data_IF_261248372896
#
_entry.id   IF_261248372896
#
_cell.length_a   1.000
_cell.length_b   1.000
_cell.length_c   1.000
_cell.angle_alpha   90.00
_cell.angle_beta   90.00
_cell.angle_gamma   90.00
#
_symmetry.space_group_name_H-M   'P 1'
#
loop_
_entity.id
_entity.type
_entity.pdbx_description
1 polymer ?
#
# COMPACT_ATOMS: atom_id res chain seq x y z
N UNK A 1 -43.04 21.36 -27.12
CA UNK A 1 -43.42 21.30 -25.17
C UNK A 1 -41.80 21.97 -25.51
N UNK A 2 -41.80 23.49 -24.02
CA UNK A 2 -41.04 24.65 -24.14
C UNK A 2 -40.04 24.26 -22.91
N UNK A 3 -39.46 24.90 -23.22
CA UNK A 3 -38.47 25.24 -21.96
C UNK A 3 -37.66 24.73 -20.65
N UNK A 4 -36.14 25.14 -20.32
CA UNK A 4 -35.68 26.54 -19.71
C UNK A 4 -34.65 26.54 -20.47
N UNK A 5 -34.14 27.88 -20.95
CA UNK A 5 -32.82 28.13 -20.54
C UNK A 5 -32.75 29.52 -19.75
N UNK A 6 -31.29 30.11 -18.93
CA UNK A 6 -31.42 31.21 -18.64
C UNK A 6 -29.81 31.02 -18.16
N UNK A 7 -29.00 32.77 -18.93
CA UNK A 7 -27.97 33.53 -17.76
C UNK A 7 -26.80 32.97 -18.07
N UNK A 8 -25.49 33.70 -18.89
CA UNK A 8 -25.80 35.08 -18.93
C UNK A 8 -24.64 35.37 -20.03
N UNK A 9 -24.62 36.45 -20.94
CA UNK A 9 -24.32 37.43 -21.76
C UNK A 9 -23.14 38.00 -20.72
N UNK A 10 -21.55 37.83 -20.52
CA UNK A 10 -20.64 38.68 -19.73
C UNK A 10 -20.19 39.66 -20.72
N UNK A 11 -20.14 41.01 -20.28
CA UNK A 11 -19.57 42.04 -20.83
C UNK A 11 -18.27 41.88 -21.19
N UNK A 12 -18.09 42.01 -22.57
CA UNK A 12 -16.69 41.49 -23.31
C UNK A 12 -15.50 42.24 -22.63
N UNK A 13 -15.87 43.62 -21.82
CA UNK A 13 -14.58 44.27 -21.38
C UNK A 13 -13.81 44.01 -20.15
N UNK A 14 -15.12 43.31 -19.32
CA UNK A 14 -14.71 42.52 -18.37
C UNK A 14 -13.57 41.28 -18.26
N UNK A 15 -13.94 40.31 -19.28
CA UNK A 15 -13.47 39.39 -19.32
C UNK A 15 -12.30 39.51 -20.13
N UNK A 16 -11.45 40.68 -20.46
CA UNK A 16 -10.49 40.72 -20.85
C UNK A 16 -9.57 41.58 -19.73
N UNK A 17 -10.17 41.92 -18.85
CA UNK A 17 -9.04 42.26 -17.50
C UNK A 17 -9.11 41.36 -16.78
N UNK A 18 -9.64 40.32 -16.55
CA UNK A 18 -9.77 39.61 -15.82
C UNK A 18 -8.33 38.26 -16.61
N UNK A 19 -8.48 38.41 -17.98
CA UNK A 19 -7.39 37.79 -18.63
C UNK A 19 -6.16 38.41 -18.52
N UNK A 20 -6.14 39.57 -18.47
CA UNK A 20 -4.99 40.29 -18.19
C UNK A 20 -4.46 40.07 -16.78
N UNK A 21 -5.22 40.45 -15.58
CA UNK A 21 -5.06 40.08 -14.71
C UNK A 21 -4.45 38.72 -14.70
N UNK A 22 -4.91 37.86 -14.96
CA UNK A 22 -4.34 36.31 -15.27
C UNK A 22 -3.53 35.85 -15.98
N UNK A 23 -2.85 37.01 -16.83
CA UNK A 23 -1.18 36.64 -17.35
C UNK A 23 -0.44 37.57 -16.42
N UNK A 24 -0.72 38.36 -16.20
CA UNK A 24 0.39 39.80 -14.79
C UNK A 24 0.44 38.27 -13.65
N UNK A 25 -0.16 37.54 -13.22
CA UNK A 25 -0.24 37.00 -11.99
C UNK A 25 0.57 35.48 -12.44
N UNK A 26 0.53 35.21 -13.37
CA UNK A 26 1.29 33.65 -14.26
C UNK A 26 2.56 34.59 -14.31
N UNK A 27 3.42 35.63 -14.63
CA UNK A 27 4.82 35.90 -15.11
C UNK A 27 4.92 36.86 -13.65
N UNK A 28 4.24 37.01 -12.52
CA UNK A 28 5.08 37.23 -11.03
C UNK A 28 5.07 35.65 -10.08
N UNK A 29 4.24 34.64 -10.67
CA UNK A 29 4.59 33.16 -10.29
C UNK A 29 6.15 32.34 -10.64
N UNK A 30 6.13 32.82 -12.26
CA UNK A 30 7.57 32.74 -12.73
C UNK A 30 8.46 33.36 -12.17
N UNK A 31 8.65 34.68 -12.07
CA UNK A 31 9.47 35.49 -11.80
C UNK A 31 10.27 34.84 -10.17
N UNK A 32 9.35 34.48 -9.16
CA UNK A 32 9.42 33.89 -7.89
C UNK A 32 10.24 32.88 -8.07
N UNK A 33 9.50 31.70 -8.84
CA UNK A 33 10.10 30.53 -9.14
C UNK A 33 11.37 30.30 -9.44
N UNK A 34 12.02 31.18 -10.78
CA UNK A 34 13.13 31.44 -10.78
C UNK A 34 14.21 32.00 -9.49
N UNK A 35 13.41 32.97 -8.84
CA UNK A 35 14.67 33.85 -8.01
C UNK A 35 14.85 32.62 -6.48
N UNK A 36 13.78 31.72 -6.36
CA UNK A 36 14.06 30.65 -5.14
C UNK A 36 14.99 29.75 -6.35
N UNK A 37 14.71 29.15 -7.51
CA UNK A 37 16.06 27.96 -7.38
C UNK A 37 17.33 28.99 -7.60
N UNK A 38 17.64 30.40 -8.32
CA UNK A 38 18.95 30.79 -8.13
C UNK A 38 19.15 31.26 -6.86
N UNK A 39 18.45 31.16 -5.78
CA UNK A 39 19.03 31.09 -4.34
C UNK A 39 19.53 30.22 -3.95
N UNK A 40 18.79 28.79 -4.26
CA UNK A 40 18.61 27.11 -3.60
C UNK A 40 20.40 26.58 -4.37
N UNK A 41 20.50 27.27 -5.68
CA UNK A 41 21.96 26.60 -6.61
C UNK A 41 23.06 27.25 -5.92
N UNK A 42 23.04 28.80 -4.80
CA UNK A 42 24.17 29.40 -4.63
C UNK A 42 24.00 28.95 -3.31
N UNK A 43 23.39 28.58 -2.36
CA UNK A 43 23.14 27.63 -1.30
C UNK A 43 24.09 26.23 -1.10
N UNK A 44 23.73 25.64 -2.29
CA UNK A 44 24.58 24.26 -2.88
C UNK A 44 25.57 24.40 -2.68
N UNK A 45 26.06 25.03 -4.11
CA UNK A 45 27.17 25.38 -3.95
C UNK A 45 28.55 26.00 -3.01
N UNK A 46 27.72 26.88 -2.29
CA UNK A 46 28.37 27.60 -1.03
C UNK A 46 28.69 26.38 -0.07
N UNK A 47 27.59 25.15 0.21
CA UNK A 47 27.59 24.10 1.41
C UNK A 47 28.45 22.81 0.59
N UNK A 48 28.85 22.77 -0.63
CA UNK A 48 29.27 21.67 -1.03
C UNK A 48 31.06 21.84 -1.73
N UNK A 49 31.42 22.75 -1.92
CA UNK A 49 32.87 23.67 -2.83
C UNK A 49 34.12 23.29 -1.24
N UNK A 50 33.91 22.72 -0.08
CA UNK A 50 35.17 22.01 0.48
C UNK A 50 34.89 21.05 1.44
N UNK A 51 35.31 20.02 0.51
CA UNK A 51 35.38 18.27 1.24
C UNK A 51 36.43 17.75 0.61
N UNK A 52 38.53 17.72 0.31
CA UNK A 52 38.72 16.88 0.20
C UNK A 52 39.08 15.48 0.60
N UNK A 53 39.44 14.86 -0.55
CA UNK A 53 39.79 13.13 0.25
C UNK A 53 40.23 12.61 1.01
N UNK A 54 39.77 12.53 2.30
CA UNK A 54 40.86 11.15 2.84
C UNK A 54 40.95 9.54 2.33
N UNK A 55 41.49 8.81 1.44
CA UNK A 55 41.52 7.87 1.42
C UNK A 55 41.31 6.86 2.89
N UNK A 56 40.52 5.58 2.75
CA UNK A 56 40.44 4.69 3.33
C UNK A 56 40.75 2.97 3.14
N UNK A 57 41.48 2.79 4.27
CA UNK A 57 41.69 1.17 4.04
C UNK A 57 40.87 0.45 3.90
N UNK A 58 41.68 -0.88 3.10
CA UNK A 58 40.94 -2.16 2.86
C UNK A 58 40.92 -3.02 3.74
N UNK A 59 40.10 -2.82 4.47
CA UNK A 59 39.95 -3.79 5.65
C UNK A 59 38.51 -4.44 5.20
N UNK A 60 38.20 -5.93 5.27
CA UNK A 60 36.92 -6.65 4.60
C UNK A 60 35.79 -6.60 5.84
N UNK A 61 35.41 -5.36 5.65
CA UNK A 61 34.11 -4.95 6.78
C UNK A 61 33.12 -5.89 6.72
N UNK A 62 32.64 -6.23 7.60
CA UNK A 62 31.31 -7.14 7.53
C UNK A 62 30.32 -6.92 6.53
N UNK A 63 29.64 -7.90 5.67
CA UNK A 63 28.56 -6.81 4.91
C UNK A 63 27.69 -6.31 5.79
N UNK A 64 27.21 -5.46 5.03
CA UNK A 64 25.85 -4.66 6.30
C UNK A 64 24.72 -5.64 5.95
N UNK A 65 24.33 -5.79 7.28
CA UNK A 65 22.95 -6.48 6.78
C UNK A 65 22.05 -5.43 6.84
N UNK A 66 21.32 -5.73 5.61
CA UNK A 66 20.51 -4.19 5.53
C UNK A 66 19.51 -4.46 6.35
N UNK A 67 19.09 -2.95 6.77
CA UNK A 67 18.50 -2.66 7.38
C UNK A 67 17.21 -2.12 7.20
N UNK A 68 15.82 -2.64 7.27
CA UNK A 68 14.67 -2.86 7.17
C UNK A 68 13.41 -3.18 7.88
N UNK A 69 13.80 -4.95 7.36
CA UNK A 69 12.46 -5.22 7.97
C UNK A 69 12.94 -6.72 9.15
N UNK A 70 12.84 -6.84 9.99
CA UNK A 70 13.05 -8.50 10.92
C UNK A 70 11.73 -8.43 11.30
N UNK A 71 11.56 -9.49 11.05
CA UNK A 71 10.01 -10.27 11.15
C UNK A 71 10.37 -10.25 12.95
N UNK A 72 11.14 -11.03 13.54
CA UNK A 72 11.32 -11.22 14.92
C UNK A 72 11.63 -10.42 15.45
N UNK A 73 12.50 -9.24 15.58
CA UNK A 73 12.82 -8.12 16.01
C UNK A 73 11.35 -6.85 16.23
N UNK A 74 11.30 -6.77 14.86
CA UNK A 74 9.52 -5.98 15.10
C UNK A 74 8.46 -6.34 15.85
N UNK A 75 8.41 -7.77 15.47
CA UNK A 75 7.06 -8.68 16.41
C UNK A 75 7.81 -7.92 18.28
N UNK A 76 8.77 -8.30 18.29
CA UNK A 76 9.19 -7.85 19.82
C UNK A 76 9.17 -6.62 20.03
N UNK A 77 9.18 -5.81 19.22
CA UNK A 77 9.75 -4.03 19.00
C UNK A 77 8.28 -4.14 19.29
N UNK A 78 7.20 -4.45 18.45
CA UNK A 78 5.28 -4.07 18.62
C UNK A 78 5.60 -4.66 19.85
N UNK A 79 5.63 -5.97 20.52
CA UNK A 79 5.03 -6.30 21.97
C UNK A 79 5.94 -5.33 22.93
N UNK A 80 6.90 -4.48 22.90
CA UNK A 80 7.40 -3.97 24.15
C UNK A 80 7.00 -2.53 24.01
N UNK A 81 6.81 -1.83 22.97
CA UNK A 81 5.78 -0.72 22.52
C UNK A 81 4.44 -0.41 23.22
N UNK A 82 3.92 -1.30 22.66
CA UNK A 82 2.32 -1.58 23.39
C UNK A 82 2.51 -1.76 24.95
N UNK A 83 3.11 -2.84 25.09
CA UNK A 83 3.41 -2.94 26.90
C UNK A 83 3.51 -1.60 27.84
N UNK A 84 4.50 -0.82 26.88
CA UNK A 84 5.31 0.41 27.09
C UNK A 84 3.69 1.51 27.23
N UNK A 85 2.88 1.57 26.34
CA UNK A 85 1.82 2.54 26.18
C UNK A 85 0.77 1.95 27.36
N UNK A 86 0.28 1.10 27.68
CA UNK A 86 -0.61 0.79 28.47
C UNK A 86 -0.57 0.97 30.06
N UNK A 87 0.91 1.23 30.27
CA UNK A 87 1.36 1.66 31.32
C UNK A 87 2.04 3.02 31.52
N UNK A 88 1.75 4.21 30.60
CA UNK A 88 2.02 5.06 29.97
C UNK A 88 3.91 5.25 29.95
N UNK A 89 4.45 4.64 29.46
CA UNK A 89 5.87 4.36 29.71
C UNK A 89 6.31 4.94 28.43
N UNK A 90 6.52 5.90 27.70
CA UNK A 90 6.67 6.46 26.75
C UNK A 90 8.34 6.38 26.40
N UNK A 91 9.26 5.71 27.25
CA UNK A 91 10.42 6.05 26.51
C UNK A 91 11.03 4.45 26.61
N UNK A 92 10.15 2.98 26.26
CA UNK A 92 10.25 2.19 25.71
C UNK A 92 9.98 2.69 24.15
N UNK A 93 8.88 3.26 23.91
CA UNK A 93 7.94 3.66 22.50
C UNK A 93 9.26 4.67 21.66
N UNK A 94 9.96 5.68 22.33
CA UNK A 94 10.92 6.31 21.97
C UNK A 94 11.70 5.89 21.25
N UNK A 95 12.84 4.77 22.02
CA UNK A 95 13.92 3.79 21.47
C UNK A 95 13.44 2.83 20.28
N UNK A 96 12.71 2.39 20.23
CA UNK A 96 12.08 1.61 18.74
C UNK A 96 11.39 2.61 17.35
N UNK A 97 10.62 3.89 18.07
CA UNK A 97 10.26 4.49 16.94
C UNK A 97 11.65 5.85 15.97
N UNK A 98 12.51 5.78 17.20
CA UNK A 98 13.84 6.23 16.71
C UNK A 98 14.18 5.88 15.16
N UNK A 99 14.09 4.18 15.75
CA UNK A 99 15.01 3.51 14.61
C UNK A 99 14.19 3.26 13.94
N UNK A 100 12.70 3.05 13.87
CA UNK A 100 11.57 2.35 13.19
C UNK A 100 10.60 3.09 13.36
N UNK A 101 10.52 4.12 12.61
CA UNK A 101 8.86 4.78 12.80
C UNK A 101 8.04 4.16 11.83
N UNK A 102 7.86 3.42 11.25
CA UNK A 102 6.52 2.79 10.15
C UNK A 102 5.77 2.48 11.47
N UNK A 103 6.54 1.97 12.44
CA UNK A 103 5.70 0.92 13.56
C UNK A 103 4.42 1.73 14.45
N UNK A 104 4.62 3.03 13.74
CA UNK A 104 3.62 3.96 14.71
C UNK A 104 2.09 3.65 14.80
N UNK A 105 1.55 3.37 13.27
CA UNK A 105 0.48 3.13 13.11
C UNK A 105 0.01 1.92 13.24
N UNK A 106 0.67 0.73 14.15
CA UNK A 106 0.57 -0.79 13.40
C UNK A 106 -0.49 -0.80 15.04
N UNK A 107 -1.45 -1.93 14.73
CA UNK A 107 -2.49 -2.17 15.77
C UNK A 107 -2.62 -3.68 16.28
N UNK A 108 -1.54 -4.48 16.56
CA UNK A 108 -1.86 -5.60 17.43
C UNK A 108 -2.22 -6.26 17.66
N UNK A 109 -2.82 -7.79 16.98
CA UNK A 109 -4.28 -8.28 17.74
C UNK A 109 -5.01 -8.29 18.58
N UNK A 110 -4.07 -8.51 19.50
CA UNK A 110 -4.95 -8.08 20.80
C UNK A 110 -5.09 -6.69 21.46
N UNK A 111 -5.25 -6.01 20.44
CA UNK A 111 -5.30 -4.33 21.14
C UNK A 111 -6.38 -3.97 19.93
N UNK A 112 -7.15 -2.86 20.75
CA UNK A 112 -8.06 -2.05 19.54
C UNK A 112 -7.46 -0.59 19.70
N UNK A 113 -6.11 -0.17 19.49
CA UNK A 113 -6.05 1.04 19.94
C UNK A 113 -4.28 1.31 18.96
N UNK A 114 -4.09 1.88 18.45
CA UNK A 114 -2.62 2.47 18.09
C UNK A 114 -2.00 3.19 19.00
N UNK A 115 -0.33 3.46 18.81
CA UNK A 115 0.24 4.58 19.79
C UNK A 115 -0.68 5.41 20.10
N UNK A 116 -1.18 6.25 19.03
CA UNK A 116 -1.22 7.37 19.18
C UNK A 116 -2.67 7.57 20.56
N UNK A 117 -3.59 6.47 19.92
CA UNK A 117 -4.80 6.29 20.99
C UNK A 117 -4.71 6.39 22.59
N UNK A 118 -3.85 5.82 22.85
CA UNK A 118 -3.62 5.40 24.00
C UNK A 118 -2.81 6.65 24.68
N UNK A 119 -1.65 7.23 23.70
CA UNK A 119 -1.30 8.45 24.35
C UNK A 119 -2.38 9.68 24.40
N UNK A 120 -3.51 10.10 23.90
CA UNK A 120 -4.67 10.25 23.65
C UNK A 120 -5.26 9.83 24.98
N UNK A 121 -5.75 8.75 25.07
CA UNK A 121 -6.38 8.34 26.18
C UNK A 121 -5.81 8.55 27.54
N UNK A 122 -4.93 8.07 27.81
CA UNK A 122 -3.31 8.89 28.80
C UNK A 122 -3.59 10.52 29.11
N UNK A 123 -3.98 11.21 28.53
CA UNK A 123 -4.60 13.08 28.64
C UNK A 123 -2.51 13.42 28.44
N UNK A 124 -1.79 12.33 28.03
CA UNK A 124 -0.46 12.61 28.15
C UNK A 124 0.13 13.70 26.69
N UNK A 125 -0.35 14.87 26.69
CA UNK A 125 -0.20 16.02 25.60
C UNK A 125 1.26 15.68 25.04
N UNK A 126 2.67 15.82 26.06
CA UNK A 126 4.06 15.21 25.05
C UNK A 126 3.69 14.58 24.29
N UNK A 127 3.36 13.14 24.72
CA UNK A 127 3.54 11.56 23.67
C UNK A 127 2.63 12.16 22.41
N UNK A 128 1.25 12.96 22.28
CA UNK A 128 0.51 13.05 21.59
C UNK A 128 1.73 14.26 20.19
N UNK A 129 1.82 15.42 21.36
CA UNK A 129 2.88 16.27 20.19
C UNK A 129 3.87 15.43 19.35
N UNK A 130 4.33 14.58 20.50
CA UNK A 130 5.54 13.76 19.96
C UNK A 130 5.43 12.79 19.01
N UNK A 131 4.66 12.09 18.70
CA UNK A 131 3.90 11.40 17.47
C UNK A 131 3.13 11.69 16.51
N UNK A 132 2.60 13.10 16.70
CA UNK A 132 2.25 13.91 15.35
C UNK A 132 3.51 13.83 14.58
N UNK A 133 4.39 14.46 15.39
CA UNK A 133 5.57 15.17 14.56
C UNK A 133 6.34 14.59 14.12
N UNK A 134 5.83 12.89 14.05
CA UNK A 134 6.46 11.60 12.89
C UNK A 134 5.87 12.04 12.05
N UNK A 135 6.87 12.08 10.39
CA UNK A 135 6.32 12.04 9.61
C UNK A 135 5.55 10.69 8.93
N UNK A 136 5.65 9.80 9.58
CA UNK A 136 4.89 8.52 9.74
C UNK A 136 3.88 8.46 10.38
N UNK A 137 3.20 9.21 11.52
CA UNK A 137 2.04 9.65 12.20
C UNK A 137 1.11 9.23 11.21
N UNK A 138 0.03 8.88 11.22
CA UNK A 138 -1.81 8.88 10.93
C UNK A 138 -2.24 9.35 11.68
N UNK A 139 -2.60 10.32 11.80
CA UNK A 139 -3.83 11.17 12.65
C UNK A 139 -5.05 10.69 12.66
N UNK A 140 -5.62 9.81 11.15
CA UNK A 140 -6.62 9.34 11.11
C UNK A 140 -6.44 8.25 11.08
N UNK A 141 -5.69 7.52 11.79
CA UNK A 141 -5.38 6.12 12.62
C UNK A 141 -7.18 5.68 12.62
N UNK A 142 -7.70 4.72 12.16
CA UNK A 142 -9.09 4.44 13.10
C UNK A 142 -8.67 3.19 13.71
N UNK A 143 -9.20 2.78 15.16
CA UNK A 143 -9.33 2.00 16.21
C UNK A 143 -10.06 0.47 15.54
N UNK A 144 -9.74 -0.69 15.62
CA UNK A 144 -10.16 -1.54 15.55
C UNK A 144 -11.14 -2.08 16.49
N UNK A 145 -12.31 -3.30 15.88
CA UNK A 145 -12.65 -3.89 17.14
C UNK A 145 -12.09 -5.07 17.68
N UNK A 146 -11.56 -5.68 19.22
CA UNK A 146 -11.07 -6.79 19.22
C UNK A 146 -12.37 -7.46 20.57
N UNK A 147 -11.61 -8.76 20.60
CA UNK A 147 -12.47 -9.71 21.25
C UNK A 147 -13.33 -9.06 22.45
N UNK A 148 -12.23 -8.00 23.46
CA UNK A 148 -12.94 -7.58 24.57
C UNK A 148 -13.61 -6.07 24.44
N UNK A 149 -13.72 -5.37 23.09
CA UNK A 149 -13.93 -4.27 22.93
C UNK A 149 -14.87 -4.27 21.77
N UNK A 150 -16.02 -5.39 21.25
CA UNK A 150 -16.49 -5.32 20.21
C UNK A 150 -16.45 -4.45 19.48
N UNK A 151 -17.36 -3.37 19.99
CA UNK A 151 -18.02 -2.10 20.03
C UNK A 151 -17.36 -0.67 19.89
N UNK A 152 -15.78 -0.89 20.24
CA UNK A 152 -15.15 0.43 19.96
C UNK A 152 -14.08 0.66 18.87
N UNK A 153 -14.49 -0.02 17.61
CA UNK A 153 -13.82 -0.01 16.42
C UNK A 153 -14.05 1.87 15.35
N UNK A 154 -13.35 1.87 14.78
CA UNK A 154 -13.90 2.91 13.80
C UNK A 154 -13.44 4.51 14.50
N UNK A 155 -12.75 4.53 16.10
CA UNK A 155 -12.83 5.91 16.12
C UNK A 155 -11.38 6.15 15.82
N UNK A 156 -10.91 7.71 15.56
CA UNK A 156 -9.96 8.45 15.46
C UNK A 156 -9.22 8.52 16.50
N UNK A 157 -7.94 9.00 16.89
CA UNK A 157 -7.73 9.87 18.38
C UNK A 157 -7.87 10.98 17.98
N UNK A 158 -8.95 11.83 17.81
CA UNK A 158 -9.16 13.20 17.58
C UNK A 158 -10.74 12.78 18.16
N UNK A 159 -11.60 11.77 17.57
CA UNK A 159 -13.02 11.78 18.22
C UNK A 159 -12.64 11.10 19.52
N UNK A 160 -11.59 10.28 19.65
CA UNK A 160 -11.17 9.79 21.22
C UNK A 160 -10.57 10.81 22.44
N UNK A 161 -10.64 11.93 21.78
CA UNK A 161 -10.00 13.33 22.63
C UNK A 161 -11.39 13.50 22.86
N UNK A 162 -12.54 13.96 21.75
CA UNK A 162 -13.77 14.59 22.08
C UNK A 162 -14.31 13.79 22.98
N UNK A 163 -14.24 13.02 23.05
CA UNK A 163 -15.04 11.87 23.87
C UNK A 163 -14.77 11.98 25.20
N UNK A 164 -13.42 12.11 25.58
CA UNK A 164 -13.07 12.49 26.94
C UNK A 164 -12.67 13.51 27.66
N UNK A 165 -13.44 14.68 26.64
CA UNK A 165 -13.82 16.54 26.83
C UNK A 165 -12.12 16.72 27.32
N UNK A 166 -11.12 16.01 26.29
CA UNK A 166 -9.38 16.40 26.29
C UNK A 166 -9.20 17.34 24.74
N UNK A 167 -9.90 18.51 25.23
CA UNK A 167 -9.56 20.01 24.08
C UNK A 167 -8.05 20.44 24.17
N UNK A 168 -7.39 20.33 24.85
CA UNK A 168 -6.06 20.58 24.24
C UNK A 168 -5.00 20.10 23.22
N UNK A 169 -5.83 18.45 22.53
CA UNK A 169 -4.86 17.86 21.43
C UNK A 169 -5.50 18.14 20.18
N UNK A 170 -6.76 18.88 20.10
CA UNK A 170 -7.23 19.25 18.74
C UNK A 170 -6.46 20.19 17.76
N UNK A 171 -5.99 21.11 18.40
CA UNK A 171 -4.83 21.62 17.93
C UNK A 171 -3.71 20.98 17.18
N UNK A 172 -3.19 20.02 17.87
CA UNK A 172 -2.03 19.07 17.22
C UNK A 172 -2.69 18.48 16.16
N UNK A 173 -3.80 17.69 15.97
CA UNK A 173 -4.78 17.31 15.16
C UNK A 173 -4.57 18.09 13.87
N UNK A 174 -5.69 18.84 13.65
CA UNK A 174 -6.06 20.03 12.58
C UNK A 174 -4.27 20.35 11.82
N UNK A 175 -3.57 20.93 12.51
CA UNK A 175 -2.38 21.19 11.92
C UNK A 175 -1.60 19.98 11.24
N UNK A 176 -1.57 18.98 11.46
CA UNK A 176 -0.92 18.00 10.96
C UNK A 176 -1.66 17.31 9.53
N UNK A 177 -3.21 17.69 10.16
CA UNK A 177 -4.12 17.06 8.99
C UNK A 177 -4.12 17.93 7.71
N UNK A 178 -3.76 19.88 7.22
CA UNK A 178 -3.53 20.52 6.91
C UNK A 178 -2.37 19.96 5.54
N UNK A 179 -1.31 19.58 6.32
CA UNK A 179 -0.22 19.19 5.65
C UNK A 179 0.17 17.82 4.46
N UNK A 180 -0.85 16.99 4.81
CA UNK A 180 -0.92 16.13 4.13
C UNK A 180 -1.87 16.12 2.70
N UNK A 181 -1.49 17.01 2.07
CA UNK A 181 -1.56 16.85 0.84
C UNK A 181 -0.60 16.24 -0.67
N UNK A 182 -0.83 14.80 -0.82
CA UNK A 182 -0.27 14.09 -1.74
C UNK A 182 -0.06 14.66 -3.07
N UNK A 183 0.67 14.57 -4.04
CA UNK A 183 0.40 15.50 -5.04
C UNK A 183 0.91 13.53 -6.09
N UNK A 184 -0.49 13.58 -6.99
CA UNK A 184 -0.85 12.24 -7.43
C UNK A 184 0.41 11.84 -8.95
N UNK A 185 1.53 11.65 -8.50
CA UNK A 185 2.22 10.75 -9.24
C UNK A 185 1.82 9.16 -9.31
N UNK A 186 1.36 8.97 -10.73
CA UNK A 186 1.17 7.53 -11.12
C UNK A 186 1.54 6.76 -11.23
N UNK A 187 2.69 6.04 -10.65
CA UNK A 187 3.64 4.95 -10.94
C UNK A 187 2.96 3.26 -11.01
N UNK A 188 2.83 2.90 -12.03
CA UNK A 188 2.19 1.77 -11.65
C UNK A 188 2.82 0.74 -11.53
N UNK A 189 4.53 0.43 -11.66
CA UNK A 189 5.42 -0.66 -11.58
C UNK A 189 7.20 -0.41 -11.47
N UNK A 190 7.72 -1.08 -11.17
CA UNK A 190 9.21 -0.57 -10.26
C UNK A 190 10.16 -1.27 -11.54
N UNK A 191 11.26 -0.57 -11.81
CA UNK A 191 12.25 -1.19 -12.27
C UNK A 191 12.80 -2.77 -11.60
N UNK A 192 13.45 -3.66 -12.69
CA UNK A 192 13.58 -4.75 -11.78
C UNK A 192 14.74 -4.73 -11.04
N UNK A 193 15.68 -3.82 -10.69
CA UNK A 193 16.55 -3.51 -9.77
C UNK A 193 16.36 -3.51 -8.18
N UNK A 194 14.94 -2.65 -8.37
CA UNK A 194 14.63 -2.54 -7.15
C UNK A 194 13.27 -3.47 -7.01
N UNK A 195 12.33 -3.90 -7.79
CA UNK A 195 11.42 -5.05 -7.88
C UNK A 195 12.50 -6.63 -7.10
N UNK A 196 13.09 -6.78 -7.80
CA UNK A 196 14.40 -8.27 -6.98
C UNK A 196 14.02 -8.06 -5.46
N UNK A 197 14.70 -6.40 -5.44
CA UNK A 197 14.52 -6.87 -3.65
C UNK A 197 12.84 -6.93 -3.10
N UNK A 198 12.00 -6.25 -3.65
CA UNK A 198 10.52 -6.93 -3.43
C UNK A 198 10.36 -8.56 -2.99
N UNK A 199 10.89 -8.95 -4.79
CA UNK A 199 10.79 -10.76 -5.00
C UNK A 199 11.66 -11.65 -3.66
N UNK A 200 13.42 -10.26 -3.53
CA UNK A 200 14.09 -11.30 -2.23
C UNK A 200 13.50 -11.60 -1.04
N UNK A 201 12.67 -10.17 -0.78
CA UNK A 201 12.86 -9.58 0.86
C UNK A 201 11.23 -10.19 1.20
N UNK A 202 10.04 -10.00 0.39
CA UNK A 202 8.85 -9.78 0.51
C UNK A 202 8.27 -7.86 0.53
N UNK A 203 7.10 -8.34 0.13
CA UNK A 203 6.88 -6.34 0.05
C UNK A 203 6.87 -6.40 1.63
N UNK A 204 7.03 -4.98 2.03
CA UNK A 204 6.85 -4.19 3.48
C UNK A 204 5.48 -4.12 3.69
N UNK A 205 4.53 -4.14 3.23
CA UNK A 205 3.31 -4.23 3.19
C UNK A 205 2.72 -5.94 4.43
N UNK A 206 3.29 -6.51 3.30
CA UNK A 206 3.02 -7.63 3.90
C UNK A 206 4.14 -8.57 5.04
N UNK A 207 4.80 -8.14 4.79
CA UNK A 207 5.86 -8.31 6.25
C UNK A 207 5.72 -7.55 7.04
N UNK A 208 5.08 -6.61 6.99
CA UNK A 208 4.81 -5.99 8.58
C UNK A 208 3.08 -6.34 9.08
N UNK A 209 2.55 -6.93 8.42
CA UNK A 209 1.25 -7.59 8.51
C UNK A 209 1.85 -8.90 9.02
N UNK A 210 3.05 -9.64 8.60
CA UNK A 210 3.07 -10.55 8.97
C UNK A 210 4.04 -10.56 10.53
N UNK A 211 4.68 -9.42 10.78
CA UNK A 211 5.56 -9.04 12.19
C UNK A 211 4.37 -8.71 13.26
N UNK A 212 3.72 -8.22 12.58
CA UNK A 212 2.26 -7.86 13.59
C UNK A 212 1.57 -8.83 14.11
N UNK A 213 1.09 -9.73 13.04
CA UNK A 213 -0.11 -11.15 13.24
C UNK A 213 0.77 -12.15 13.44
N UNK A 214 2.08 -12.28 13.88
CA UNK A 214 3.29 -12.96 13.87
C UNK A 214 2.45 -14.40 14.58
N UNK A 215 2.18 -14.11 15.42
CA UNK A 215 1.73 -15.32 16.21
C UNK A 215 -0.05 -16.26 15.34
N UNK A 216 -0.38 -15.49 15.09
CA UNK A 216 -1.84 -16.22 14.07
C UNK A 216 -1.57 -16.28 12.49
N UNK A 217 -0.54 -15.76 11.97
CA UNK A 217 0.14 -16.16 10.64
C UNK A 217 1.08 -17.31 10.48
N UNK A 218 2.02 -17.34 11.52
CA UNK A 218 3.01 -18.42 11.64
C UNK A 218 3.00 -18.87 12.85
N UNK A 219 2.09 -19.41 13.80
CA UNK A 219 2.34 -20.11 15.06
C UNK A 219 3.34 -19.94 15.59
N UNK A 220 4.27 -21.03 16.06
CA UNK A 220 5.12 -21.34 16.90
C UNK A 220 6.29 -21.60 15.73
N UNK A 221 6.07 -21.74 14.03
CA UNK A 221 7.05 -22.54 13.62
C UNK A 221 8.51 -21.01 13.20
N UNK A 222 9.33 -21.83 12.93
CA UNK A 222 11.09 -21.83 13.16
C UNK A 222 10.87 -20.71 11.80
N UNK A 223 11.22 -19.31 12.22
CA UNK A 223 11.33 -18.49 11.40
C UNK A 223 12.10 -18.50 9.97
N UNK A 224 11.82 -18.73 8.71
CA UNK A 224 12.92 -18.70 7.58
C UNK A 224 13.22 -16.81 7.72
N UNK A 225 14.34 -16.66 6.90
CA UNK A 225 14.63 -14.97 6.55
C UNK A 225 14.02 -15.21 4.93
N UNK A 226 13.44 -15.86 4.45
CA UNK A 226 13.22 -16.14 3.12
C UNK A 226 11.48 -15.63 3.20
N UNK A 227 10.92 -14.85 1.94
CA UNK A 227 9.92 -14.28 2.18
C UNK A 227 8.97 -15.53 1.58
N UNK A 228 8.99 -16.17 0.84
CA UNK A 228 8.39 -17.47 0.35
C UNK A 228 8.23 -18.19 1.29
N UNK A 229 9.19 -18.75 1.54
CA UNK A 229 9.26 -19.73 2.92
C UNK A 229 8.08 -19.45 4.21
N UNK A 230 7.89 -17.91 4.29
CA UNK A 230 6.68 -17.58 5.44
C UNK A 230 5.75 -17.46 4.55
N UNK A 231 5.76 -17.22 3.48
CA UNK A 231 4.06 -17.10 2.47
C UNK A 231 3.64 -18.25 2.94
N UNK A 232 4.44 -20.01 2.11
CA UNK A 232 4.25 -21.01 2.75
C UNK A 232 3.52 -21.35 4.33
N UNK A 233 4.62 -21.09 5.06
CA UNK A 233 4.39 -21.09 6.03
C UNK A 233 2.36 -20.57 6.86
N UNK A 234 2.38 -19.09 6.17
CA UNK A 234 1.22 -19.05 6.32
C UNK A 234 0.08 -19.57 5.39
N UNK A 235 0.27 -19.57 4.73
CA UNK A 235 -0.96 -20.88 3.83
C UNK A 235 -0.92 -22.41 4.54
N UNK A 236 0.07 -22.87 4.78
CA UNK A 236 -0.26 -23.90 5.84
C UNK A 236 -0.52 -23.49 7.09
N UNK A 237 -0.68 -22.36 7.73
CA UNK A 237 -1.30 -22.50 9.12
C UNK A 237 -2.50 -21.95 8.76
N UNK A 238 -2.94 -21.33 7.86
CA UNK A 238 -4.38 -21.19 7.20
C UNK A 238 -5.01 -22.43 6.76
N UNK A 239 -4.73 -22.86 6.12
CA UNK A 239 -5.07 -24.75 6.32
C UNK A 239 -5.66 -25.26 7.48
N UNK A 240 -4.73 -24.80 8.80
CA UNK A 240 -5.03 -25.24 10.11
C UNK A 240 -5.55 -24.62 11.00
N UNK A 241 -5.85 -23.47 10.70
CA UNK A 241 -6.32 -22.46 11.80
C UNK A 241 -7.09 -21.10 10.52
N UNK A 242 -8.20 -21.62 9.71
CA UNK A 242 -8.40 -20.56 8.69
C UNK A 242 -9.93 -19.90 9.83
N UNK A 243 -10.05 -20.38 10.36
CA UNK A 243 -11.26 -19.21 11.32
C UNK A 243 -10.70 -18.03 12.13
N UNK A 244 -9.38 -17.92 12.78
CA UNK A 244 -8.58 -17.30 13.50
C UNK A 244 -8.51 -16.50 11.95
N UNK A 245 -7.84 -16.71 10.92
CA UNK A 245 -7.07 -15.71 10.21
C UNK A 245 -8.54 -15.15 9.43
N UNK A 246 -9.78 -15.44 9.31
CA UNK A 246 -10.51 -15.05 8.81
C UNK A 246 -11.07 -14.06 9.74
N UNK A 247 -11.40 -14.19 10.95
CA UNK A 247 -11.87 -13.47 12.37
C UNK A 247 -10.75 -12.13 12.24
N UNK A 248 -9.15 -12.16 11.74
CA UNK A 248 -8.12 -11.00 12.06
C UNK A 248 -8.49 -10.05 10.72
N UNK A 249 -8.95 -10.66 9.50
CA UNK A 249 -9.36 -10.65 8.30
C UNK A 249 -10.45 -9.37 8.13
N UNK A 250 -11.54 -9.96 8.87
CA UNK A 250 -12.83 -9.40 9.00
C UNK A 250 -12.55 -8.04 10.35
N UNK A 251 -12.02 -8.07 11.07
CA UNK A 251 -11.82 -6.88 12.21
C UNK A 251 -10.46 -6.16 11.68
N UNK A 252 -9.93 -6.16 10.77
CA UNK A 252 -8.87 -5.30 9.90
C UNK A 252 -9.48 -4.74 8.82
N UNK A 253 -10.95 -5.53 7.83
CA UNK A 253 -11.85 -5.11 6.88
C UNK A 253 -12.87 -4.28 6.92
N UNK A 254 -13.44 -4.24 8.57
CA UNK A 254 -14.42 -3.97 9.42
C UNK A 254 -15.22 -2.72 8.31
N UNK A 255 -14.53 -1.49 8.09
CA UNK A 255 -15.05 -0.96 7.80
C UNK A 255 -14.91 -0.33 6.38
N UNK A 256 -14.58 -1.28 5.61
CA UNK A 256 -14.20 -1.13 4.21
C UNK A 256 -15.19 -1.78 3.38
N UNK A 257 -15.92 -2.76 3.19
CA UNK A 257 -16.41 -3.61 2.69
C UNK A 257 -17.74 -3.86 3.44
N UNK A 258 -19.07 -4.58 2.95
CA UNK A 258 -20.12 -4.55 2.90
C UNK A 258 -20.12 -6.30 2.36
N UNK A 259 -18.93 -6.46 1.41
CA UNK A 259 -18.49 -8.22 0.36
C UNK A 259 -17.91 -8.93 1.60
N UNK A 260 -17.56 -8.11 3.30
CA UNK A 260 -16.65 -9.22 4.34
C UNK A 260 -17.81 -10.00 4.93
N UNK A 261 -19.27 -9.92 4.44
CA UNK A 261 -20.41 -11.07 4.73
C UNK A 261 -19.48 -12.43 3.93
N UNK A 262 -19.34 -12.51 2.72
CA UNK A 262 -18.53 -13.76 2.52
C UNK A 262 -17.67 -14.60 2.94
N UNK A 263 -17.14 -13.80 4.03
CA UNK A 263 -15.96 -14.32 5.20
C UNK A 263 -16.44 -14.34 6.60
N UNK A 264 -17.77 -13.88 6.49
CA UNK A 264 -18.37 -14.26 8.12
C UNK A 264 -18.91 -15.48 7.97
N UNK A 265 -19.25 -16.27 7.12
CA UNK A 265 -20.43 -17.68 6.92
C UNK A 265 -19.54 -19.07 6.60
N UNK A 266 -17.43 -18.64 6.91
CA UNK A 266 -16.59 -19.67 6.10
C UNK A 266 -16.75 -20.45 6.74
N UNK A 267 -17.63 -21.89 6.56
CA UNK A 267 -17.63 -22.98 7.39
C UNK A 267 -16.34 -24.19 7.68
N UNK A 268 -15.75 -24.03 5.80
CA UNK A 268 -15.11 -24.72 5.49
C UNK A 268 -13.47 -23.96 5.07
N UNK A 269 -11.99 -24.88 5.19
CA UNK A 269 -10.80 -24.02 4.50
C UNK A 269 -11.00 -23.86 2.94
N UNK A 270 -11.80 -24.60 2.14
CA UNK A 270 -11.79 -24.43 0.99
C UNK A 270 -12.95 -23.03 0.54
N UNK A 271 -13.90 -22.83 1.32
CA UNK A 271 -14.88 -21.80 1.27
C UNK A 271 -13.89 -20.41 2.02
N UNK A 272 -12.86 -20.76 2.48
CA UNK A 272 -12.09 -19.83 2.91
C UNK A 272 -11.49 -19.37 2.14
N UNK A 273 -10.65 -20.04 1.92
CA UNK A 273 -10.08 -19.47 0.24
C UNK A 273 -10.65 -19.04 -1.13
N UNK A 274 -11.75 -19.61 -1.29
CA UNK A 274 -12.38 -19.13 -2.06
C UNK A 274 -13.21 -17.91 -1.81
N UNK A 275 -13.52 -17.24 -0.74
CA UNK A 275 -13.81 -15.90 -0.07
C UNK A 275 -12.81 -14.75 -0.62
N UNK A 276 -11.61 -15.42 -0.12
CA UNK A 276 -10.29 -14.31 -0.42
C UNK A 276 -10.38 -14.20 -1.41
N UNK A 277 -10.19 -14.75 -2.21
CA UNK A 277 -10.58 -14.79 -4.03
C UNK A 277 -11.36 -13.61 -4.36
N UNK A 278 -12.79 -14.10 -4.29
CA UNK A 278 -14.07 -13.51 -4.45
C UNK A 278 -13.95 -12.10 -3.92
N UNK A 279 -13.67 -11.93 -2.62
CA UNK A 279 -13.82 -10.89 -1.91
C UNK A 279 -12.62 -9.69 -3.15
N UNK A 280 -11.54 -10.10 -3.10
CA UNK A 280 -10.13 -9.60 -4.14
C UNK A 280 -11.04 -8.98 -5.20
N UNK A 281 -12.06 -9.51 -5.81
CA UNK A 281 -13.06 -9.49 -7.40
C UNK A 281 -14.01 -7.70 -6.91
N UNK A 282 -14.00 -7.90 -5.58
CA UNK A 282 -15.23 -6.38 -5.25
C UNK A 282 -14.34 -4.62 -5.59
N UNK A 283 -15.27 -4.52 -6.37
CA UNK A 283 -14.29 -3.12 -6.55
C UNK A 283 -13.62 -2.06 -5.52
N UNK A 284 -14.62 -2.17 -4.56
CA UNK A 284 -13.98 -1.73 -3.27
C UNK A 284 -12.24 -2.29 -2.71
N UNK A 285 -12.55 -3.51 -2.10
CA UNK A 285 -11.15 -4.25 -2.11
C UNK A 285 -10.11 -4.10 -3.49
N UNK A 286 -10.62 -4.18 -4.19
CA UNK A 286 -9.44 -4.25 -5.72
C UNK A 286 -8.80 -2.99 -5.77
N UNK A 287 -9.88 -1.59 -5.46
CA UNK A 287 -9.51 -0.30 -5.80
C UNK A 287 -8.10 -0.31 -4.53
N UNK A 288 -8.53 -0.54 -3.28
CA UNK A 288 -7.71 0.08 -2.23
C UNK A 288 -6.55 -1.24 -1.78
N UNK A 289 -6.69 -2.15 -1.77
CA UNK A 289 -5.46 -2.96 -1.71
C UNK A 289 -4.42 -2.97 -2.63
N UNK A 290 -5.12 -2.76 -4.33
CA UNK A 290 -3.87 -2.28 -5.08
C UNK A 290 -2.99 -1.00 -4.99
N UNK A 291 -3.76 0.03 -4.53
CA UNK A 291 -3.32 1.55 -4.06
C UNK A 291 -2.95 1.33 -3.32
N UNK A 292 -2.93 0.43 -2.01
CA UNK A 292 -1.86 0.30 -0.89
C UNK A 292 -0.64 -0.32 -0.98
N UNK A 293 -0.67 -0.94 -2.05
CA UNK A 293 0.62 -2.15 -2.55
C UNK A 293 1.00 -1.08 -3.56
N UNK A 294 0.67 -0.26 -4.62
CA UNK A 294 0.94 0.38 -5.66
C UNK A 294 2.22 1.67 -5.30
N UNK A 295 1.93 2.09 -3.94
CA UNK A 295 2.66 3.11 -2.83
C UNK A 295 3.93 2.80 -2.84
N UNK A 296 3.83 1.68 -2.92
CA UNK A 296 5.28 1.08 -2.52
C UNK A 296 6.27 1.18 -3.77
N UNK A 297 5.93 1.41 -4.74
CA UNK A 297 6.84 2.13 -5.65
C UNK A 297 7.18 3.09 -6.15
N UNK A 298 6.84 4.04 -5.31
CA UNK A 298 7.07 5.80 -5.20
C UNK A 298 7.95 5.85 -4.21
N UNK A 299 8.93 4.86 -3.61
CA UNK A 299 9.71 4.88 -2.36
C UNK A 299 10.46 3.74 -2.76
N UNK A 300 11.91 3.90 -2.18
CA UNK A 300 12.90 2.90 -2.15
C UNK A 300 12.29 2.45 -1.31
N UNK A 301 12.58 0.56 -1.01
CA UNK A 301 12.41 -0.25 -0.38
C UNK A 301 12.24 -0.29 1.09
N UNK A 302 13.91 0.97 1.53
CA UNK A 302 13.81 0.98 2.61
C UNK A 302 13.18 2.30 2.88
N UNK A 303 13.12 3.24 2.19
CA UNK A 303 11.98 4.50 2.74
C UNK A 303 10.32 4.35 2.56
N UNK A 304 9.51 3.04 2.20
CA UNK A 304 8.41 2.85 2.58
C UNK A 304 7.74 2.57 3.63
N UNK A 305 6.88 3.27 4.25
CA UNK A 305 6.10 3.52 5.46
C UNK A 305 4.66 3.49 5.33
N UNK A 306 4.17 2.11 5.00
CA UNK A 306 2.77 2.01 5.12
C UNK A 306 1.46 2.75 6.41
N UNK A 307 0.95 3.23 6.25
CA UNK A 307 0.29 4.26 6.90
C UNK A 307 -1.04 3.96 7.02
N UNK A 308 -1.40 4.28 8.09
CA UNK A 308 -3.04 4.17 8.31
C UNK A 308 -3.95 3.59 7.77
N UNK A 309 -4.76 3.46 6.60
CA UNK A 309 -5.76 2.43 5.95
C UNK A 309 -5.08 1.65 5.31
N UNK A 310 -3.55 1.64 5.19
CA UNK A 310 -2.53 0.48 4.01
C UNK A 310 -2.56 -0.02 5.02
N UNK A 311 -2.49 0.13 5.83
CA UNK A 311 -1.94 -1.15 7.08
C UNK A 311 -2.85 -2.09 7.35
N UNK A 312 -4.08 -1.68 7.83
CA UNK A 312 -5.76 -2.58 7.78
C UNK A 312 -5.77 -3.68 6.17
N UNK A 313 -5.45 -3.14 5.14
CA UNK A 313 -4.99 -4.46 3.99
C UNK A 313 -4.20 -5.22 4.35
N UNK A 314 -2.93 -5.58 4.97
CA UNK A 314 -1.80 -6.29 4.81
C UNK A 314 -2.26 -7.38 5.24
N UNK A 315 -2.98 -7.73 6.41
CA UNK A 315 -3.50 -9.40 6.60
C UNK A 315 -4.26 -10.28 5.30
N UNK A 316 -4.86 -9.02 4.35
CA UNK A 316 -5.65 -9.66 3.61
C UNK A 316 -4.84 -9.63 2.48
N UNK A 317 -3.89 -8.61 1.98
CA UNK A 317 -3.25 -8.73 0.63
C UNK A 317 -2.30 -10.20 1.16
N UNK A 318 -1.90 -10.73 2.22
CA UNK A 318 -1.11 -11.55 3.01
C UNK A 318 -1.86 -12.61 2.25
N UNK A 319 -3.11 -12.81 3.25
CA UNK A 319 -3.58 -14.19 2.60
C UNK A 319 -4.04 -14.53 1.15
N UNK A 320 -4.13 -13.31 0.28
CA UNK A 320 -4.37 -13.63 -1.29
C UNK A 320 -2.84 -13.89 -1.92
N UNK A 321 -2.10 -13.44 -1.21
CA UNK A 321 -0.70 -13.79 -1.87
C UNK A 321 -0.62 -14.88 -1.57
N UNK A 322 -0.34 -15.76 -0.39
CA UNK A 322 -0.64 -17.26 -0.04
C UNK A 322 -1.42 -18.03 -0.92
N UNK A 323 -3.06 -17.93 -0.81
CA UNK A 323 -3.95 -18.48 -1.56
C UNK A 323 -3.48 -18.25 -3.24
N UNK A 324 -2.76 -17.58 -3.97
CA UNK A 324 -2.46 -17.67 -5.25
C UNK A 324 -1.46 -18.91 -5.64
N UNK A 325 -0.05 -18.42 -4.87
CA UNK A 325 0.78 -18.90 -4.36
C UNK A 325 0.72 -20.35 -3.87
N UNK A 326 -0.20 -20.99 -3.24
CA UNK A 326 0.01 -22.26 -2.67
C UNK A 326 -1.31 -23.41 -2.84
N UNK A 327 -2.54 -22.34 -3.13
CA UNK A 327 -3.88 -23.26 -3.38
C UNK A 327 -4.04 -24.24 -4.32
N UNK A 328 -3.83 -25.47 -4.21
CA UNK A 328 -4.04 -26.30 -5.60
C UNK A 328 -5.25 -26.21 -6.24
N UNK A 329 -6.04 -25.71 -5.77
CA UNK A 329 -7.56 -25.62 -7.01
C UNK A 329 -7.78 -24.07 -7.73
N UNK A 330 -6.72 -23.35 -7.34
CA UNK A 330 -6.12 -21.95 -8.24
C UNK A 330 -5.38 -22.85 -9.45
N UNK A 331 -5.37 -23.18 -10.48
CA UNK A 331 -4.41 -23.86 -11.68
C UNK A 331 -4.02 -22.50 -12.17
N UNK A 332 -2.12 -22.49 -12.46
CA UNK A 332 -1.99 -21.75 -13.69
C UNK A 332 -2.30 -21.85 -14.91
N UNK A 333 -2.29 -20.64 -15.55
CA UNK A 333 -2.78 -20.41 -16.78
C UNK A 333 -1.31 -19.81 -17.60
N UNK A 334 -1.40 -20.77 -18.25
CA UNK A 334 0.32 -20.57 -19.71
C UNK A 334 -0.16 -20.13 -21.22
N UNK A 335 -1.46 -19.32 -21.05
CA UNK A 335 -1.98 -18.97 -22.53
C UNK A 335 -1.67 -17.36 -22.62
N UNK A 336 -2.14 -16.62 -23.43
CA UNK A 336 -2.09 -15.02 -23.46
C UNK A 336 -3.71 -14.47 -22.76
N UNK A 337 -3.22 -13.52 -22.07
CA UNK A 337 -3.92 -12.51 -21.54
C UNK A 337 -3.70 -11.52 -21.40
N UNK A 338 -4.97 -10.68 -21.22
CA UNK A 338 -5.00 -9.15 -21.65
C UNK A 338 -5.67 -8.14 -20.52
N UNK A 339 -5.60 -6.53 -20.21
CA UNK A 339 -5.57 -5.92 -19.44
C UNK A 339 -5.57 -4.71 -20.38
N UNK A 340 -6.91 -4.15 -20.32
CA UNK A 340 -7.35 -3.02 -20.49
C UNK A 340 -6.77 -1.91 -19.80
N UNK A 341 -6.24 -0.89 -19.95
CA UNK A 341 -6.34 0.67 -19.61
C UNK A 341 -6.72 1.83 -20.50
N UNK A 342 -7.95 2.77 -19.50
CA UNK A 342 -8.60 3.52 -20.11
C UNK A 342 -7.58 4.94 -20.34
N UNK A 343 -6.27 4.48 -20.04
CA UNK A 343 -5.01 5.60 -20.42
C UNK A 343 -4.02 4.89 -21.23
N UNK A 344 -3.58 5.83 -21.72
CA UNK A 344 -2.74 5.32 -22.62
C UNK A 344 -1.31 5.51 -21.62
N UNK A 345 -0.50 4.26 -21.53
CA UNK A 345 0.38 3.66 -20.38
C UNK A 345 1.51 3.33 -21.49
N UNK A 346 1.72 3.60 -22.70
CA UNK A 346 2.65 2.42 -23.58
C UNK A 346 3.69 3.39 -23.33
N UNK A 347 4.02 4.57 -23.32
CA UNK A 347 4.91 5.48 -22.73
C UNK A 347 5.65 5.41 -21.25
N UNK A 348 5.64 4.15 -20.79
CA UNK A 348 5.84 3.75 -19.60
C UNK A 348 7.20 2.49 -20.00
N UNK A 349 6.69 1.58 -20.95
CA UNK A 349 6.77 0.35 -21.45
C UNK A 349 8.11 0.45 -22.83
N UNK A 350 9.11 0.45 -22.48
CA UNK A 350 10.16 0.15 -23.23
C UNK A 350 11.08 -1.29 -23.22
N UNK A 351 11.04 -1.66 -24.65
CA UNK A 351 11.21 -2.98 -25.06
C UNK A 351 12.27 -3.46 -24.50
N UNK A 352 12.78 -4.93 -24.39
CA UNK A 352 13.72 -5.27 -23.36
C UNK A 352 13.73 -5.36 -22.17
N UNK A 353 12.98 -3.86 -21.64
CA UNK A 353 12.92 -3.42 -20.15
C UNK A 353 12.31 -4.62 -19.23
N UNK A 354 13.05 -5.02 -18.18
CA UNK A 354 12.33 -5.78 -17.01
C UNK A 354 11.84 -5.26 -15.72
N UNK A 355 10.36 -5.10 -15.70
CA UNK A 355 9.81 -4.84 -14.60
C UNK A 355 8.99 -5.76 -13.63
N UNK A 356 8.66 -4.95 -12.08
CA UNK A 356 8.01 -5.93 -11.47
C UNK A 356 6.66 -4.96 -11.17
N UNK A 357 5.24 -5.85 -11.23
CA UNK A 357 4.41 -5.51 -10.68
C UNK A 357 4.06 -5.46 -9.15
N UNK A 358 3.77 -4.44 -8.59
CA UNK A 358 4.22 -4.42 -7.29
C UNK A 358 2.75 -5.09 -6.48
N UNK A 359 1.83 -4.46 -7.61
CA UNK A 359 0.29 -4.71 -6.85
C UNK A 359 -0.38 -6.07 -7.36
N UNK A 360 -1.55 -6.87 -7.20
CA UNK A 360 -2.07 -7.65 -7.74
C UNK A 360 -2.72 -7.74 -9.35
N UNK A 361 -2.35 -8.07 -10.24
CA UNK A 361 -2.81 -7.74 -11.59
C UNK A 361 -3.96 -8.72 -11.82
N UNK A 362 -5.15 -8.93 -12.20
CA UNK A 362 -6.49 -8.85 -12.41
C UNK A 362 -6.08 -8.81 -14.35
N UNK A 363 -6.05 -9.56 -15.43
CA UNK A 363 -6.49 -10.09 -16.43
C UNK A 363 -7.75 -10.61 -17.06
N UNK A 364 -7.78 -10.87 -18.23
CA UNK A 364 -8.71 -11.67 -19.02
C UNK A 364 -8.63 -12.38 -19.92
N UNK A 365 -8.62 -13.02 -20.57
CA UNK A 365 -8.15 -14.29 -21.99
C UNK A 365 -9.16 -14.10 -22.70
N UNK A 366 -9.76 -12.59 -22.86
CA UNK A 366 -10.76 -12.22 -23.66
C UNK A 366 -10.35 -10.76 -24.28
N UNK A 367 -9.53 -10.30 -25.46
CA UNK A 367 -8.86 -9.50 -25.97
C UNK A 367 -10.44 -8.55 -26.36
N UNK A 368 -11.46 -8.70 -26.73
CA UNK A 368 -12.29 -7.83 -27.21
C UNK A 368 -13.20 -6.94 -25.22
N UNK A 369 -13.23 -7.80 -24.27
CA UNK A 369 -13.20 -7.29 -23.16
C UNK A 369 -12.22 -6.59 -22.46
N UNK A 370 -10.96 -7.19 -22.77
CA UNK A 370 -9.68 -5.52 -22.32
C UNK A 370 -9.97 -4.64 -23.57
N UNK A 371 -9.86 -4.80 -24.49
CA UNK A 371 -10.13 -3.32 -25.33
C UNK A 371 -11.45 -2.68 -25.15
N UNK A 372 -12.42 -3.15 -25.14
CA UNK A 372 -14.22 -2.53 -24.08
C UNK A 372 -13.68 -1.81 -23.27
N UNK A 373 -12.52 -1.94 -21.90
CA UNK A 373 -12.26 -1.85 -20.81
C UNK A 373 -11.20 -0.47 -21.18
N UNK A 374 -10.52 -0.61 -21.94
CA UNK A 374 -9.11 0.05 -22.58
C UNK A 374 -9.91 1.17 -23.46
N UNK A 375 -11.56 0.99 -24.43
CA UNK A 375 -11.64 2.20 -24.95
C UNK A 375 -10.62 2.87 -26.38
N UNK A 376 -11.15 3.76 -26.78
CA UNK A 376 -10.68 4.22 -28.25
C UNK A 376 -9.07 5.02 -27.64
N UNK A 377 -9.30 5.57 -26.59
CA UNK A 377 -7.63 6.23 -26.06
C UNK A 377 -6.49 5.19 -25.53
N UNK A 378 -7.26 4.45 -24.87
CA UNK A 378 -6.52 3.22 -24.15
C UNK A 378 -5.77 3.01 -24.58
N UNK A 379 -5.12 1.80 -23.48
CA UNK A 379 -3.72 0.77 -24.11
C UNK A 379 -3.88 -0.42 -23.76
N UNK A 380 -3.60 -1.77 -24.23
CA UNK A 380 -3.68 -2.95 -24.02
C UNK A 380 -2.44 -3.49 -23.34
N UNK A 381 -2.95 -4.12 -22.62
CA UNK A 381 -1.48 -5.14 -22.33
C UNK A 381 -1.61 -6.58 -22.90
N UNK A 382 -0.61 -6.76 -23.60
CA UNK A 382 -0.85 -8.34 -24.42
C UNK A 382 0.34 -8.98 -23.22
N UNK A 383 -0.15 -10.10 -22.45
CA UNK A 383 0.79 -10.89 -21.88
C UNK A 383 0.78 -12.68 -21.83
N UNK A 384 2.12 -13.05 -22.28
CA UNK A 384 2.14 -14.31 -22.72
C UNK A 384 3.08 -15.12 -21.33
N UNK A 385 2.19 -16.15 -21.08
CA UNK A 385 2.05 -17.09 -19.97
C UNK A 385 2.74 -18.24 -20.10
N UNK A 386 2.60 -18.58 -21.59
CA UNK A 386 3.94 -19.65 -21.84
C UNK A 386 5.08 -20.16 -21.31
N UNK A 387 5.81 -19.43 -20.85
CA UNK A 387 6.83 -20.01 -19.74
C UNK A 387 5.96 -19.91 -18.12
N UNK A 388 6.38 -21.24 -17.36
CA UNK A 388 6.30 -22.10 -16.35
C UNK A 388 7.17 -20.86 -15.77
N UNK A 389 6.71 -19.96 -14.73
CA UNK A 389 7.25 -19.39 -13.71
C UNK A 389 6.35 -19.35 -12.36
N UNK A 390 6.63 -19.40 -10.79
CA UNK A 390 6.32 -19.43 -9.41
C UNK A 390 5.11 -18.03 -10.03
N UNK A 391 4.84 -17.24 -10.81
CA UNK A 391 4.51 -16.05 -10.43
C UNK A 391 3.23 -15.82 -11.88
N UNK A 392 3.02 -16.95 -12.60
CA UNK A 392 2.18 -16.84 -13.56
C UNK A 392 0.83 -17.09 -13.12
N UNK A 393 -0.29 -16.39 -13.64
CA UNK A 393 -1.42 -16.00 -13.37
C UNK A 393 -2.50 -16.88 -12.53
N UNK A 394 -3.15 -17.09 -12.01
CA UNK A 394 -4.41 -17.72 -11.57
C UNK A 394 -5.83 -17.95 -11.88
N UNK A 395 -6.10 -19.07 -12.83
CA UNK A 395 -7.65 -19.08 -12.83
C UNK A 395 -8.71 -18.86 -11.86
N UNK A 396 -8.92 -17.49 -11.81
CA UNK A 396 -10.15 -16.87 -10.64
C UNK A 396 -11.33 -16.97 -10.94
N UNK A 397 -12.20 -17.52 -12.08
CA UNK A 397 -12.95 -17.03 -12.85
C UNK A 397 -14.13 -17.34 -12.22
N UNK A 398 -13.94 -18.60 -11.86
CA UNK A 398 -15.30 -19.54 -10.73
C UNK A 398 -15.68 -19.09 -9.34
N UNK A 399 -14.69 -17.67 -9.22
CA UNK A 399 -14.48 -17.47 -7.94
C UNK A 399 -15.25 -16.12 -7.36
N UNK A 400 -15.22 -15.15 -9.32
CA UNK A 400 -15.23 -13.80 -9.26
C UNK A 400 -16.77 -13.94 -8.74
N UNK A 401 -17.07 -12.28 -8.47
CA UNK A 401 -18.23 -12.00 -8.52
C UNK A 401 -18.67 -11.73 -9.99
N UNK A 402 -17.37 -11.50 -11.05
CA UNK A 402 -18.15 -11.78 -12.20
C UNK A 402 -17.26 -12.66 -13.04
N UNK A 403 -17.80 -13.98 -13.23
CA UNK A 403 -17.38 -15.18 -13.72
C UNK A 403 -17.50 -15.08 -15.39
N UNK A 404 -18.29 -14.33 -16.03
CA UNK A 404 -17.90 -13.97 -17.46
C UNK A 404 -17.32 -13.03 -17.81
N UNK A 405 -16.46 -12.41 -16.81
CA UNK A 405 -15.41 -11.58 -17.82
C UNK A 405 -13.87 -12.31 -17.13
N UNK A 406 -14.15 -13.70 -17.37
CA UNK A 406 -12.91 -15.22 -17.36
C UNK A 406 -11.72 -14.11 -17.01
N UNK A 407 -12.06 -14.09 -16.17
CA UNK A 407 -10.40 -13.70 -15.02
C UNK A 407 -9.38 -14.15 -14.48
N UNK A 408 -8.12 -13.74 -14.35
CA UNK A 408 -6.84 -14.26 -14.20
C UNK A 408 -6.19 -13.37 -13.21
N UNK A 409 -5.41 -13.78 -12.65
CA UNK A 409 -4.87 -12.85 -10.86
C UNK A 409 -3.72 -13.17 -10.71
N UNK A 410 -2.66 -12.13 -11.45
CA UNK A 410 -1.02 -12.72 -11.03
C UNK A 410 -0.74 -12.42 -9.45
N UNK A 411 -0.07 -12.77 -8.51
CA UNK A 411 0.76 -12.27 -7.67
C UNK A 411 1.02 -11.12 -7.35
N UNK A 412 0.99 -10.68 -6.20
CA UNK A 412 2.20 -9.11 -6.26
C UNK A 412 3.67 -9.65 -6.10
N UNK A 413 4.42 -9.02 -6.95
CA UNK A 413 5.23 -9.23 -7.42
C UNK A 413 5.92 -9.60 -8.60
N UNK A 414 4.61 -9.85 -8.93
CA UNK A 414 5.49 -10.56 -11.03
C UNK A 414 6.29 -9.93 -11.32
N UNK A 415 6.68 -11.03 -12.16
CA UNK A 415 7.64 -9.96 -13.25
C UNK A 415 7.82 -9.90 -14.46
N UNK A 416 8.04 -9.37 -15.37
CA UNK A 416 7.96 -9.06 -16.93
C UNK A 416 8.63 -8.94 -17.42
N UNK A 417 8.88 -9.17 -18.63
CA UNK A 417 9.82 -7.98 -19.75
C UNK A 417 8.48 -7.48 -21.27
N UNK A 418 9.51 -6.49 -21.41
CA UNK A 418 8.70 -5.95 -22.75
C UNK A 418 9.39 -6.75 -23.94
N UNK A 419 7.95 -7.15 -24.84
CA UNK A 419 8.38 -8.01 -25.92
C UNK A 419 8.20 -7.03 -27.20
N UNK A 420 7.30 -6.29 -27.13
CA UNK A 420 7.24 -5.32 -28.13
C UNK A 420 6.12 -4.20 -27.89
N UNK A 421 6.09 -3.18 -28.43
CA UNK A 421 5.44 -1.59 -27.90
C UNK A 421 5.07 -1.43 -29.45
N UNK A 422 3.81 -1.28 -29.77
CA UNK A 422 2.86 -0.86 -31.20
C UNK A 422 2.48 0.59 -31.20
N UNK A 423 2.25 1.16 -29.71
CA UNK A 423 1.88 2.40 -29.31
C UNK A 423 0.59 2.06 -28.61
N UNK A 424 -0.12 1.48 -29.16
CA UNK A 424 -1.59 0.88 -28.08
C UNK A 424 -1.24 -0.54 -27.44
N UNK A 425 -0.71 -1.53 -28.04
CA UNK A 425 -0.46 -2.71 -27.45
C UNK A 425 0.75 -2.77 -26.82
N UNK A 426 0.84 -3.30 -25.46
CA UNK A 426 2.31 -3.49 -25.09
C UNK A 426 2.93 -4.90 -24.79
N UNK A 427 3.26 -5.77 -25.76
CA UNK A 427 3.53 -7.36 -25.03
C UNK A 427 4.23 -7.51 -24.36
N UNK A 428 4.30 -8.25 -23.27
CA UNK A 428 4.86 -8.40 -22.38
C UNK A 428 5.06 -10.64 -22.09
N UNK A 429 6.39 -11.04 -21.76
CA UNK A 429 6.01 -11.87 -21.14
C UNK A 429 6.56 -11.98 -20.02
N UNK A 430 5.79 -13.09 -19.31
CA UNK A 430 5.91 -13.20 -17.86
C UNK A 430 7.13 -14.32 -17.69
N UNK A 431 8.11 -13.45 -16.97
CA UNK A 431 9.02 -14.64 -16.37
C UNK A 431 10.05 -15.00 -14.86
#
# INVERSE_FOLDING_TARGET
MSGYSWFSETNPLLSQEIRRRKYQSKQIVAAISCLVLIVTFTIVAVYFGTKTDKKVDPTPRPRPRLPGYDLQKDHADIISMFSGARKGNYKKIWTVLTKKPYLINVIPRDESYALLHYATRQNNSMAVHKLVNYNSCDVKVQSVPNAKNKHQGGKIPEQLALDKNIKKFLHNFTEKMMQERFGSKTVFYTTKAKGEKFNKYGPPLLLLALSTFKKTFLGKTKTSSKFQSLLNCTFQSASKNFKNISNLILVNLYDFDNGTADILNVTSKTDFFASIVKLYTSRTLYVNVNTALKRQALFDYKKYRPRGRALRFGPYALMLQAVLMYWTDLKPYDGVTYRGFQVNVTNQYHVKTKFVYLNFMVTTDNETRADEYAGAHGSILVISNTRHCHVQPRDITRYSYYPNDRQYLYPSGSEFVVTANDGRNVNLSCI
#
